data_IF_212674283793
#
_entry.id   IF_212674283793
#
_cell.length_a   1.000
_cell.length_b   1.000
_cell.length_c   1.000
_cell.angle_alpha   90.00
_cell.angle_beta   90.00
_cell.angle_gamma   90.00
#
_symmetry.space_group_name_H-M   'P 1'
#
loop_
_entity.id
_entity.type
_entity.pdbx_description
1 polymer ?
#
# COMPACT_ATOMS: atom_id res chain seq x y z
N UNK A 1 -3.11 46.44 32.03
CA UNK A 1 -3.01 46.15 33.62
C UNK A 1 -2.06 45.20 33.45
N UNK A 2 -0.69 45.74 33.73
CA UNK A 2 0.10 44.75 35.01
C UNK A 2 -0.17 43.59 35.84
N UNK A 3 0.02 42.27 36.32
CA UNK A 3 1.78 41.97 36.58
C UNK A 3 2.21 41.01 36.59
N UNK A 4 3.48 40.43 36.67
CA UNK A 4 4.47 39.29 37.32
C UNK A 4 4.07 38.51 38.15
N UNK A 5 4.61 37.14 38.28
CA UNK A 5 5.02 37.63 39.82
C UNK A 5 5.43 36.11 40.05
N UNK A 6 6.90 35.86 39.73
CA UNK A 6 8.42 34.68 39.80
C UNK A 6 8.18 34.48 41.18
N UNK A 7 8.92 32.95 41.52
CA UNK A 7 9.55 32.34 42.41
C UNK A 7 9.46 31.38 42.75
N UNK A 8 10.22 30.25 43.24
CA UNK A 8 11.69 29.94 43.25
C UNK A 8 12.45 28.99 43.56
N UNK A 9 13.15 28.15 42.65
CA UNK A 9 13.66 26.70 43.68
C UNK A 9 14.72 26.85 44.76
N UNK A 10 14.76 25.79 45.51
CA UNK A 10 15.99 25.04 46.01
C UNK A 10 15.42 23.60 45.92
N UNK A 11 16.51 22.30 45.94
CA UNK A 11 17.62 21.65 45.91
C UNK A 11 17.68 21.42 47.20
N UNK A 12 17.66 19.67 48.33
CA UNK A 12 19.05 19.09 48.44
C UNK A 12 18.97 17.84 48.18
N UNK A 13 19.55 17.25 48.04
CA UNK A 13 21.11 16.84 47.97
C UNK A 13 20.92 15.57 49.62
N UNK A 14 20.67 14.60 49.37
CA UNK A 14 21.77 13.22 50.17
C UNK A 14 21.95 11.90 49.81
N UNK A 15 22.77 11.23 50.34
CA UNK A 15 24.18 10.52 49.68
C UNK A 15 24.66 9.06 49.50
N UNK A 16 24.85 8.52 49.05
CA UNK A 16 25.56 7.40 48.95
C UNK A 16 25.92 6.26 50.12
N UNK A 17 26.90 5.55 50.10
CA UNK A 17 26.79 4.04 49.51
C UNK A 17 27.10 2.76 50.03
N UNK A 18 26.92 1.39 49.78
CA UNK A 18 27.44 0.34 49.92
C UNK A 18 27.54 -0.75 49.14
N UNK A 19 28.61 -1.78 49.19
CA UNK A 19 29.65 -2.10 48.07
C UNK A 19 29.61 -3.57 48.04
N UNK A 20 30.56 -4.66 47.23
CA UNK A 20 29.72 -5.94 46.72
C UNK A 20 30.69 -7.33 47.41
N UNK A 21 30.38 -8.25 47.68
CA UNK A 21 30.86 -9.41 48.07
C UNK A 21 30.91 -10.55 46.80
N UNK A 22 31.93 -11.39 46.81
CA UNK A 22 33.00 -11.59 45.80
C UNK A 22 32.87 -13.32 46.26
N UNK A 23 32.76 -14.18 44.91
CA UNK A 23 33.94 -15.62 44.75
C UNK A 23 32.78 -16.86 45.44
N UNK A 24 32.56 -17.73 44.28
CA UNK A 24 32.67 -19.46 44.39
C UNK A 24 32.67 -19.78 43.07
N UNK A 25 34.01 -20.35 42.41
CA UNK A 25 34.02 -20.76 41.71
C UNK A 25 34.27 -22.60 41.93
N UNK A 26 34.15 -23.43 41.05
CA UNK A 26 34.86 -24.76 40.91
C UNK A 26 32.97 -25.88 41.17
N UNK A 27 32.98 -26.65 39.75
CA UNK A 27 33.45 -27.21 38.95
C UNK A 27 32.86 -27.89 37.73
N UNK A 28 33.69 -28.26 36.77
CA UNK A 28 33.56 -28.58 35.62
C UNK A 28 33.51 -30.22 35.56
N UNK A 29 31.77 -31.02 35.80
CA UNK A 29 32.03 -32.14 34.82
C UNK A 29 30.83 -32.43 33.76
N UNK A 30 31.26 -33.37 32.59
CA UNK A 30 30.74 -33.92 31.66
C UNK A 30 29.88 -34.40 31.60
N UNK A 31 28.92 -33.96 31.00
CA UNK A 31 27.79 -35.16 30.54
C UNK A 31 27.20 -34.71 28.90
N UNK A 32 27.90 -35.40 28.21
CA UNK A 32 27.60 -35.40 27.13
C UNK A 32 26.11 -35.91 26.70
N UNK A 33 25.29 -35.54 26.46
CA UNK A 33 23.87 -36.55 26.39
C UNK A 33 22.88 -35.27 25.98
N UNK A 34 22.63 -34.05 25.98
CA UNK A 34 21.34 -33.47 25.47
C UNK A 34 21.77 -32.23 24.32
N UNK A 35 21.73 -33.23 23.09
CA UNK A 35 22.06 -32.35 21.87
C UNK A 35 20.88 -32.69 20.71
N UNK A 36 20.02 -33.51 21.08
CA UNK A 36 18.87 -33.79 20.01
C UNK A 36 17.72 -32.99 21.23
N UNK A 37 17.39 -32.76 22.24
CA UNK A 37 16.12 -32.08 22.88
C UNK A 37 16.53 -30.51 22.96
N UNK A 38 17.34 -29.85 22.67
CA UNK A 38 17.38 -28.19 22.53
C UNK A 38 16.76 -27.51 21.62
N UNK A 39 16.19 -28.49 20.56
CA UNK A 39 15.84 -28.16 19.00
C UNK A 39 14.11 -27.70 18.90
N UNK A 40 13.41 -28.47 20.50
CA UNK A 40 12.49 -28.93 20.33
C UNK A 40 11.65 -27.53 21.42
N UNK A 41 11.96 -26.41 21.90
CA UNK A 41 11.40 -25.38 22.83
C UNK A 41 11.81 -24.42 22.50
N UNK A 42 11.46 -24.09 21.38
CA UNK A 42 10.49 -22.29 21.89
C UNK A 42 9.55 -21.88 21.00
N UNK A 43 8.78 -22.58 20.72
CA UNK A 43 7.22 -22.59 20.57
C UNK A 43 6.61 -22.02 21.47
N UNK A 44 6.27 -20.50 21.60
CA UNK A 44 5.42 -20.15 22.02
C UNK A 44 3.94 -20.60 21.96
N UNK A 45 3.58 -21.48 22.83
CA UNK A 45 2.65 -21.90 22.35
C UNK A 45 1.09 -21.10 22.72
N UNK A 46 1.12 -20.34 23.00
CA UNK A 46 -0.32 -19.10 23.32
C UNK A 46 -0.44 -18.01 22.38
N UNK A 47 0.68 -17.83 21.60
CA UNK A 47 0.84 -16.67 20.60
C UNK A 47 0.48 -17.23 19.29
N UNK A 48 -0.59 -16.21 18.54
CA UNK A 48 -0.04 -16.87 16.97
C UNK A 48 0.05 -15.85 16.25
N UNK A 49 0.97 -15.45 15.63
CA UNK A 49 0.56 -14.17 14.30
C UNK A 49 -0.06 -14.60 12.99
N UNK A 50 -1.01 -13.75 12.89
CA UNK A 50 -1.46 -13.66 11.48
C UNK A 50 -1.21 -12.57 10.31
N UNK A 51 -1.09 -13.07 9.29
CA UNK A 51 -0.98 -11.80 8.21
C UNK A 51 -2.16 -11.88 7.66
N UNK A 52 -2.70 -10.52 7.15
CA UNK A 52 -3.83 -10.46 6.72
C UNK A 52 -3.81 -9.45 5.75
N UNK A 53 -4.44 -9.83 4.53
CA UNK A 53 -5.25 -8.63 2.84
C UNK A 53 -6.07 -7.80 3.32
N UNK A 54 -5.57 -6.35 3.33
CA UNK A 54 -6.97 -5.46 3.17
C UNK A 54 -7.06 -4.76 2.23
N UNK A 55 -8.08 -4.98 1.58
CA UNK A 55 -8.76 -3.34 0.74
C UNK A 55 -9.14 -2.22 1.29
N UNK A 56 -9.29 -1.21 0.69
CA UNK A 56 -10.22 -0.10 1.85
C UNK A 56 -9.97 1.82 0.61
N UNK A 57 -10.69 2.16 0.57
CA UNK A 57 -11.40 3.65 0.05
C UNK A 57 -10.39 4.61 0.65
N UNK A 58 -8.86 4.76 0.57
CA UNK A 58 -8.06 5.69 1.32
C UNK A 58 -8.77 7.09 1.32
N UNK A 59 -9.82 7.77 0.87
CA UNK A 59 -10.49 9.00 0.98
C UNK A 59 -10.87 9.14 1.90
N UNK A 60 -11.67 8.26 3.04
CA UNK A 60 -11.99 8.36 4.01
C UNK A 60 -10.89 7.95 5.15
N UNK A 61 -9.78 8.54 5.12
CA UNK A 61 -8.39 8.15 5.79
C UNK A 61 -7.93 8.96 6.14
N UNK A 62 -7.22 9.33 6.91
CA UNK A 62 -5.72 10.36 7.23
C UNK A 62 -4.79 9.32 7.04
N UNK A 63 -4.55 8.32 5.74
CA UNK A 63 -3.52 7.63 5.95
C UNK A 63 -3.95 6.20 6.70
N UNK A 64 -3.19 5.24 5.98
CA UNK A 64 -2.91 4.14 7.36
C UNK A 64 -3.00 3.53 8.08
N UNK A 65 -1.41 4.45 8.39
CA UNK A 65 -0.86 4.43 9.86
C UNK A 65 -1.42 5.32 10.97
N UNK A 66 -1.34 4.88 12.04
CA UNK A 66 -2.30 5.41 13.16
C UNK A 66 -1.49 6.78 13.47
N UNK A 67 -2.57 7.78 13.48
CA UNK A 67 -2.31 8.79 14.02
C UNK A 67 -3.39 9.77 15.40
N UNK A 68 -2.75 10.19 16.49
CA UNK A 68 -3.70 10.83 17.43
C UNK A 68 -5.09 11.65 16.06
N UNK A 69 -6.01 11.67 17.13
CA UNK A 69 -7.27 12.47 16.73
C UNK A 69 -7.65 12.49 14.88
N UNK A 70 -7.37 11.45 14.27
CA UNK A 70 -7.25 10.81 13.14
C UNK A 70 -7.78 9.36 12.60
N UNK A 71 -8.70 9.42 11.54
CA UNK A 71 -8.91 8.22 11.13
C UNK A 71 -8.35 7.73 10.43
N UNK A 72 -7.70 6.29 10.96
CA UNK A 72 -6.78 5.47 9.90
C UNK A 72 -7.04 4.33 10.14
N UNK A 73 -6.41 3.81 8.87
CA UNK A 73 -6.78 2.25 8.63
C UNK A 73 -6.47 1.30 9.45
N UNK A 74 -5.30 1.46 10.00
CA UNK A 74 -4.34 0.50 11.20
C UNK A 74 -5.45 0.94 12.80
N UNK A 75 -5.90 2.01 12.64
CA UNK A 75 -7.02 2.45 13.74
C UNK A 75 -8.34 1.63 13.53
N UNK A 76 -8.84 1.87 12.69
CA UNK A 76 -9.85 1.04 12.56
C UNK A 76 -9.90 -0.45 12.50
N UNK A 77 -8.65 -1.24 11.75
CA UNK A 77 -8.68 -2.72 12.11
C UNK A 77 -8.29 -2.75 13.38
N UNK A 78 -7.42 -1.94 13.96
CA UNK A 78 -7.56 -2.16 15.97
C UNK A 78 -8.46 -2.39 16.56
N UNK A 79 -9.23 -1.20 16.45
CA UNK A 79 -10.59 -1.28 16.93
C UNK A 79 -11.55 -2.53 16.70
N UNK A 80 -11.56 -2.97 15.55
CA UNK A 80 -12.32 -4.18 15.28
C UNK A 80 -11.80 -5.40 15.52
N UNK A 81 -10.38 -5.51 15.50
CA UNK A 81 -10.11 -6.77 16.27
C UNK A 81 -9.88 -6.63 17.79
N UNK A 82 -9.99 -5.45 18.29
CA UNK A 82 -10.06 -5.41 19.77
C UNK A 82 -11.74 -5.40 19.96
N UNK A 83 -12.85 -5.11 19.31
CA UNK A 83 -13.59 -6.23 19.91
C UNK A 83 -14.02 -7.34 19.60
N UNK A 84 -13.30 -8.01 18.23
CA UNK A 84 -12.96 -9.42 17.87
C UNK A 84 -12.71 -9.99 19.44
N UNK A 85 -11.48 -9.89 19.82
CA UNK A 85 -10.33 -10.61 20.19
C UNK A 85 -10.62 -10.42 21.39
N UNK A 86 -11.19 -9.03 21.75
CA UNK A 86 -11.18 -8.51 23.81
C UNK A 86 -10.25 -8.00 24.10
N UNK A 87 -8.78 -7.62 23.25
CA UNK A 87 -8.09 -7.06 23.91
C UNK A 87 -7.06 -6.09 22.45
N UNK A 88 -6.71 -5.18 23.01
CA UNK A 88 -5.97 -4.96 21.87
C UNK A 88 -4.32 -5.07 21.31
N UNK A 89 -4.65 -5.14 19.83
CA UNK A 89 -3.66 -5.79 19.20
C UNK A 89 -2.74 -4.55 18.37
N UNK A 90 -1.45 -4.21 17.84
CA UNK A 90 -0.60 -3.68 17.41
C UNK A 90 -0.55 -4.04 16.14
N UNK A 91 -0.95 -3.54 15.01
CA UNK A 91 -1.23 -3.98 13.67
C UNK A 91 0.08 -3.11 12.61
N UNK A 92 0.68 -4.37 12.14
CA UNK A 92 1.95 -3.40 11.30
C UNK A 92 1.87 -3.48 10.08
N UNK A 93 1.54 -2.59 8.88
CA UNK A 93 1.56 -2.73 7.92
C UNK A 93 2.77 -2.93 6.73
N UNK A 94 2.52 -3.69 5.54
CA UNK A 94 3.33 -3.76 4.70
C UNK A 94 3.86 -2.86 3.84
N UNK A 95 2.91 -2.02 4.16
CA UNK A 95 3.41 -1.21 3.06
C UNK A 95 2.49 0.35 3.63
N UNK A 96 2.98 1.56 4.43
CA UNK A 96 2.19 2.89 4.38
C UNK A 96 1.52 3.48 3.41
N UNK A 97 0.20 3.87 3.15
CA UNK A 97 -0.03 4.71 2.50
C UNK A 97 -0.80 6.05 2.88
N UNK A 98 -0.64 7.36 2.29
CA UNK A 98 -0.53 8.71 2.67
C UNK A 98 -2.51 8.83 2.74
N UNK A 99 -3.29 9.56 3.00
CA UNK A 99 -4.31 10.09 2.70
C UNK A 99 -4.55 10.73 1.90
N UNK A 100 -5.89 9.70 1.77
CA UNK A 100 -6.56 9.63 0.39
C UNK A 100 -6.22 8.69 -0.78
N UNK A 101 -5.65 7.94 -0.05
CA UNK A 101 -4.45 6.82 -1.55
C UNK A 101 -5.02 5.16 -0.78
N UNK A 102 -5.96 4.68 -2.03
CA UNK A 102 -6.36 3.76 -1.83
C UNK A 102 -5.72 2.02 -1.63
N UNK A 103 -6.13 1.14 -1.25
CA UNK A 103 -5.63 -0.37 -1.78
C UNK A 103 -6.35 -1.43 -2.05
N UNK A 104 -6.05 -1.83 -3.31
CA UNK A 104 -6.67 -3.02 -3.50
C UNK A 104 -6.21 -4.50 -2.36
N UNK A 105 -4.91 -4.27 -2.02
CA UNK A 105 -4.54 -5.19 -1.36
C UNK A 105 -3.41 -4.52 -0.38
N UNK A 106 -3.18 -4.01 0.78
CA UNK A 106 -2.41 -4.13 1.93
C UNK A 106 -2.36 -4.98 2.68
N UNK A 107 -0.83 -5.46 2.96
CA UNK A 107 -0.56 -6.71 4.24
C UNK A 107 -0.18 -6.25 5.51
N UNK A 108 -1.10 -6.26 6.31
CA UNK A 108 -0.75 -6.11 7.65
C UNK A 108 -0.67 -7.74 8.17
N UNK A 109 -0.02 -7.70 9.74
CA UNK A 109 0.34 -8.55 10.24
C UNK A 109 0.08 -8.28 12.04
N UNK A 110 -0.48 -9.19 13.05
CA UNK A 110 -0.52 -8.92 14.42
C UNK A 110 -0.01 -10.30 14.94
N UNK A 111 -0.22 -9.81 16.33
CA UNK A 111 0.12 -10.89 17.30
C UNK A 111 -1.36 -10.87 18.36
N UNK A 112 -1.67 -12.58 18.36
CA UNK A 112 -2.59 -13.00 19.42
C UNK A 112 -2.41 -13.64 20.14
N UNK A 113 -2.79 -13.42 21.54
CA UNK A 113 -3.01 -14.57 22.49
C UNK A 113 -4.27 -14.47 22.82
N UNK A 114 -4.63 -15.51 23.09
CA UNK A 114 -6.45 -15.91 22.76
C UNK A 114 -6.82 -16.35 24.40
N UNK A 115 -7.14 -15.52 24.88
CA UNK A 115 -7.32 -15.46 26.69
C UNK A 115 -8.57 -16.07 27.45
N UNK A 116 -9.03 -16.89 27.67
CA UNK A 116 -10.52 -17.30 27.98
C UNK A 116 -10.94 -16.25 29.01
N UNK A 117 -12.28 -15.42 28.41
CA UNK A 117 -12.94 -14.60 29.54
C UNK A 117 -13.60 -15.28 30.69
N UNK A 118 -13.75 -17.14 30.73
CA UNK A 118 -14.49 -18.03 32.03
C UNK A 118 -13.50 -18.28 32.59
N UNK A 119 -12.18 -18.02 32.27
CA UNK A 119 -10.98 -18.85 33.24
C UNK A 119 -9.40 -17.69 33.13
N UNK A 120 -9.84 -16.59 33.68
CA UNK A 120 -8.64 -16.15 33.41
C UNK A 120 -7.22 -16.18 33.94
N UNK A 121 -6.31 -16.62 32.89
CA UNK A 121 -4.92 -17.24 32.80
C UNK A 121 -5.08 -18.17 31.51
N UNK A 122 -6.11 -18.84 31.43
CA UNK A 122 -6.29 -20.14 30.40
C UNK A 122 -5.69 -19.41 28.83
N UNK A 123 -4.68 -19.88 28.56
CA UNK A 123 -4.91 -19.77 27.21
C UNK A 123 -5.41 -20.88 26.66
N UNK A 124 -6.60 -20.16 24.94
CA UNK A 124 -7.21 -20.96 24.30
C UNK A 124 -6.57 -20.75 23.07
N UNK A 125 -6.72 -22.62 22.39
CA UNK A 125 -5.98 -22.49 20.78
C UNK A 125 -6.35 -21.01 20.15
N UNK A 126 -5.68 -20.86 19.42
CA UNK A 126 -5.69 -19.84 18.28
C UNK A 126 -7.06 -19.86 17.50
N UNK A 127 -7.81 -18.78 17.24
CA UNK A 127 -8.30 -18.84 16.28
C UNK A 127 -8.35 -19.48 14.40
N UNK A 128 -9.13 -20.32 13.92
CA UNK A 128 -8.98 -20.37 12.66
C UNK A 128 -8.65 -19.40 11.59
N UNK A 129 -7.62 -18.65 10.64
CA UNK A 129 -7.99 -17.70 9.94
C UNK A 129 -9.10 -17.49 9.36
N UNK A 130 -10.26 -18.63 8.62
CA UNK A 130 -11.44 -18.62 8.00
C UNK A 130 -12.36 -17.28 9.27
N UNK A 131 -12.36 -17.83 10.24
CA UNK A 131 -12.87 -17.37 11.27
C UNK A 131 -12.52 -15.78 11.74
N UNK A 132 -11.04 -15.47 12.14
CA UNK A 132 -10.87 -14.17 12.48
C UNK A 132 -11.15 -13.64 11.27
N UNK A 133 -11.22 -13.84 9.79
CA UNK A 133 -11.48 -13.09 8.58
C UNK A 133 -12.96 -12.32 8.39
N UNK A 134 -14.11 -13.64 8.96
CA UNK A 134 -15.40 -13.65 9.54
C UNK A 134 -15.58 -12.49 10.16
N UNK A 135 -14.92 -13.20 11.64
CA UNK A 135 -15.29 -11.85 12.48
C UNK A 135 -15.13 -10.50 12.50
N UNK A 136 -13.69 -10.13 11.92
CA UNK A 136 -13.08 -8.64 12.26
C UNK A 136 -14.43 -7.83 11.07
N UNK A 137 -14.12 -8.25 9.31
CA UNK A 137 -15.35 -8.31 8.35
C UNK A 137 -16.46 -7.96 9.12
N UNK A 138 -17.55 -8.71 9.77
CA UNK A 138 -18.53 -8.20 10.61
C UNK A 138 -18.44 -7.19 11.44
N UNK A 139 -17.03 -6.47 11.97
CA UNK A 139 -16.91 -5.08 12.62
C UNK A 139 -16.57 -4.26 11.71
N UNK A 140 -15.73 -4.57 10.38
CA UNK A 140 -15.43 -2.95 9.60
C UNK A 140 -16.80 -2.69 9.12
N UNK A 141 -17.87 -3.91 8.64
CA UNK A 141 -18.79 -3.30 8.00
C UNK A 141 -19.64 -2.64 8.92
N UNK A 142 -19.93 -2.99 9.99
CA UNK A 142 -20.88 -1.92 11.01
C UNK A 142 -20.47 -0.61 10.84
N UNK A 143 -19.67 -0.07 10.79
CA UNK A 143 -18.15 1.21 10.70
C UNK A 143 -18.02 1.69 9.24
N UNK A 144 -19.05 1.46 8.43
CA UNK A 144 -19.17 2.75 7.30
C UNK A 144 -18.85 1.04 5.92
N UNK A 145 -17.88 0.15 6.12
CA UNK A 145 -17.82 -0.77 5.01
C UNK A 145 -16.41 0.12 3.90
N UNK A 146 -16.09 0.64 4.69
CA UNK A 146 -14.58 1.54 3.54
C UNK A 146 -13.09 0.53 3.78
N UNK A 147 -12.85 -0.72 4.71
CA UNK A 147 -12.12 -1.53 4.76
C UNK A 147 -12.47 -2.86 5.15
N UNK A 148 -12.04 -3.95 3.89
CA UNK A 148 -12.68 -5.34 3.60
C UNK A 148 -11.13 -5.94 4.28
N UNK A 149 -11.37 -7.18 5.22
CA UNK A 149 -10.09 -8.01 5.39
C UNK A 149 -10.62 -9.22 3.81
N UNK A 150 -9.95 -9.24 3.31
CA UNK A 150 -9.73 -10.32 1.82
C UNK A 150 -9.45 -11.32 2.33
N UNK A 151 -7.62 -11.98 2.62
CA UNK A 151 -7.70 -12.87 3.18
C UNK A 151 -6.63 -13.13 4.63
N UNK A 152 -6.76 -14.30 5.54
CA UNK A 152 -5.97 -14.20 6.75
C UNK A 152 -5.38 -15.36 6.43
N UNK A 153 -3.97 -15.71 7.14
CA UNK A 153 -3.13 -16.44 7.26
C UNK A 153 -2.78 -16.50 8.48
N UNK A 154 -1.99 -18.01 8.95
CA UNK A 154 -1.50 -18.06 10.28
C UNK A 154 0.06 -17.95 9.32
N UNK A 155 1.02 -17.06 10.11
CA UNK A 155 2.69 -17.34 9.43
C UNK A 155 3.58 -17.47 10.87
N UNK A 156 4.62 -17.70 10.92
CA UNK A 156 5.82 -18.10 11.81
C UNK A 156 5.59 -16.52 12.73
N UNK A 157 6.16 -16.94 13.84
CA UNK A 157 6.19 -15.63 15.12
C UNK A 157 7.77 -14.52 14.65
N UNK A 158 8.50 -14.94 13.63
CA UNK A 158 9.50 -13.94 13.40
C UNK A 158 9.02 -13.43 11.94
N UNK A 159 7.56 -13.70 11.25
CA UNK A 159 7.48 -12.91 10.19
C UNK A 159 7.01 -11.71 10.34
N UNK A 160 7.46 -10.64 9.46
CA UNK A 160 7.36 -9.16 9.47
C UNK A 160 6.49 -8.46 8.08
N UNK A 161 5.27 -8.57 7.95
CA UNK A 161 5.25 -8.12 6.60
C UNK A 161 5.70 -7.11 5.95
N UNK A 162 6.28 -5.98 6.87
CA UNK A 162 7.30 -4.91 5.86
C UNK A 162 8.71 -5.54 5.49
N UNK A 163 9.23 -6.34 6.22
CA UNK A 163 10.17 -6.83 6.00
C UNK A 163 10.23 -8.32 4.78
N UNK A 164 9.63 -8.97 5.52
CA UNK A 164 9.48 -10.33 4.41
C UNK A 164 8.83 -10.23 2.88
N UNK A 165 8.38 -8.85 2.71
CA UNK A 165 7.77 -8.37 1.64
C UNK A 165 8.79 -8.14 0.39
N UNK A 166 8.46 -8.94 -0.52
CA UNK A 166 9.83 -8.78 -1.93
C UNK A 166 9.41 -7.86 -2.89
N UNK A 167 7.93 -7.51 -2.51
CA UNK A 167 7.65 -6.53 -4.28
C UNK A 167 6.38 -5.73 -3.52
N UNK A 168 6.22 -4.67 -3.86
CA UNK A 168 4.83 -3.71 -4.07
C UNK A 168 4.83 -3.34 -5.79
N UNK A 169 3.49 -3.69 -5.87
CA UNK A 169 2.97 -2.89 -6.92
C UNK A 169 1.87 -1.69 -6.88
N UNK A 170 2.26 -0.81 -7.26
CA UNK A 170 0.92 0.53 -7.10
C UNK A 170 0.17 0.76 -8.53
N UNK A 171 -0.83 1.41 -8.72
CA UNK A 171 -1.59 1.45 -9.94
C UNK A 171 -1.91 2.88 -9.64
N UNK A 172 -1.63 3.63 -10.81
CA UNK A 172 -2.28 5.06 -10.84
C UNK A 172 -3.42 4.96 -11.86
N UNK A 173 -4.52 5.67 -11.81
CA UNK A 173 -5.39 5.89 -12.58
C UNK A 173 -5.83 7.03 -13.29
N UNK A 174 -5.78 7.31 -14.69
CA UNK A 174 -5.90 8.18 -14.98
C UNK A 174 -7.36 8.40 -16.18
N UNK A 175 -7.95 9.32 -16.09
CA UNK A 175 -9.01 9.51 -16.75
C UNK A 175 -8.94 10.62 -17.71
N UNK A 176 -8.83 10.66 -19.21
CA UNK A 176 -8.53 11.66 -20.35
C UNK A 176 -9.51 11.78 -21.54
N UNK A 177 -10.10 13.44 -20.69
CA UNK A 177 -10.95 13.85 -22.43
C UNK A 177 -11.50 15.06 -21.68
N UNK A 178 -11.91 15.82 -23.02
CA UNK A 178 -12.44 17.14 -22.58
C UNK A 178 -13.75 17.00 -21.37
N UNK A 179 -14.76 16.24 -21.60
CA UNK A 179 -15.54 16.26 -21.18
C UNK A 179 -15.78 16.48 -19.44
N UNK A 180 -16.92 16.91 -18.67
CA UNK A 180 -16.94 17.05 -17.19
C UNK A 180 -15.97 15.18 -16.51
N UNK A 181 -16.18 15.41 -15.51
CA UNK A 181 -15.63 13.87 -14.90
C UNK A 181 -16.66 12.93 -14.32
N UNK A 182 -17.14 11.75 -14.69
CA UNK A 182 -18.17 11.18 -14.62
C UNK A 182 -18.06 10.92 -12.36
N UNK A 183 -19.58 11.01 -12.19
CA UNK A 183 -19.83 11.08 -10.57
C UNK A 183 -19.18 9.82 -10.12
N UNK A 184 -19.35 8.77 -11.05
CA UNK A 184 -18.71 7.37 -10.38
C UNK A 184 -17.04 7.50 -10.30
N UNK A 185 -16.07 8.11 -11.41
CA UNK A 185 -15.05 8.47 -11.03
C UNK A 185 -14.41 9.38 -9.95
N UNK A 186 -15.03 10.32 -9.45
CA UNK A 186 -14.83 11.18 -8.35
C UNK A 186 -14.54 10.43 -7.37
N UNK A 187 -13.12 10.80 -6.74
CA UNK A 187 -12.49 10.11 -5.95
C UNK A 187 -11.37 8.67 -6.08
N UNK A 188 -11.51 8.53 -7.55
CA UNK A 188 -11.16 7.12 -7.76
C UNK A 188 -10.28 7.10 -8.71
N UNK A 189 -9.58 8.35 -9.75
CA UNK A 189 -8.66 8.75 -10.68
C UNK A 189 -8.28 10.40 -10.69
N UNK A 190 -7.43 10.24 -11.30
CA UNK A 190 -6.62 11.36 -11.90
C UNK A 190 -7.41 12.38 -13.28
N UNK A 191 -8.44 13.14 -12.99
CA UNK A 191 -9.29 13.63 -14.63
C UNK A 191 -8.11 14.62 -14.99
N UNK A 192 -7.78 13.95 -16.24
CA UNK A 192 -7.06 15.28 -17.21
C UNK A 192 -7.64 15.63 -18.48
N UNK A 193 -8.37 16.81 -18.39
CA UNK A 193 -9.38 17.35 -19.54
C UNK A 193 -8.47 17.18 -20.85
N UNK A 194 -7.09 17.15 -21.12
CA UNK A 194 -5.88 17.09 -22.22
C UNK A 194 -6.02 15.86 -22.65
N UNK A 195 -5.73 15.69 -24.00
CA UNK A 195 -5.01 14.72 -24.65
C UNK A 195 -4.35 13.99 -24.27
N UNK A 196 -4.02 12.59 -24.39
CA UNK A 196 -2.56 11.98 -23.70
C UNK A 196 -1.59 11.64 -24.73
N UNK A 197 -0.46 11.67 -24.68
CA UNK A 197 -0.05 11.05 -25.93
C UNK A 197 0.66 9.19 -24.86
N UNK A 198 0.51 8.49 -25.40
CA UNK A 198 0.72 6.99 -24.82
C UNK A 198 1.93 6.96 -25.04
N UNK A 199 2.27 6.66 -25.96
CA UNK A 199 3.87 6.96 -27.26
C UNK A 199 4.70 7.52 -26.09
N UNK A 200 4.64 8.90 -26.35
CA UNK A 200 5.58 9.31 -25.40
C UNK A 200 5.96 9.06 -23.81
N UNK A 201 4.69 8.95 -23.40
CA UNK A 201 4.73 8.58 -21.66
C UNK A 201 4.96 7.00 -21.44
N UNK A 202 5.16 6.29 -22.32
CA UNK A 202 5.99 4.91 -22.42
C UNK A 202 7.56 4.68 -22.73
N UNK A 203 8.00 5.98 -23.70
CA UNK A 203 8.90 6.01 -23.73
C UNK A 203 10.12 7.00 -22.51
N UNK A 204 8.82 7.59 -21.78
CA UNK A 204 9.25 8.20 -20.80
C UNK A 204 9.80 7.30 -19.45
N UNK A 205 8.34 6.41 -19.59
CA UNK A 205 8.65 5.23 -18.41
C UNK A 205 9.99 4.50 -18.40
N UNK A 206 10.50 4.41 -19.32
CA UNK A 206 11.79 3.19 -19.92
C UNK A 206 12.85 4.17 -19.33
N UNK A 207 13.12 5.21 -18.96
CA UNK A 207 14.06 6.36 -18.92
C UNK A 207 13.96 6.06 -16.92
N UNK A 208 12.77 5.82 -16.51
CA UNK A 208 12.66 6.03 -15.56
C UNK A 208 12.80 4.34 -14.66
N UNK A 209 12.52 3.35 -15.52
CA UNK A 209 12.94 2.00 -15.17
C UNK A 209 14.58 1.81 -15.15
N UNK A 210 14.87 1.12 -13.93
CA UNK A 210 15.92 0.78 -13.42
C UNK A 210 16.50 1.43 -12.32
N UNK A 211 18.15 1.11 -11.97
CA UNK A 211 18.67 1.60 -11.03
C UNK A 211 19.31 2.97 -10.97
N UNK A 212 18.37 3.77 -9.81
CA UNK A 212 18.54 5.18 -10.17
C UNK A 212 18.51 6.10 -9.04
N UNK A 213 19.45 6.90 -8.84
CA UNK A 213 19.19 8.04 -7.69
C UNK A 213 17.83 8.91 -7.81
N UNK A 214 16.60 8.63 -7.28
CA UNK A 214 15.68 9.24 -7.23
C UNK A 214 15.66 10.81 -6.44
N UNK A 215 16.61 11.06 -5.75
CA UNK A 215 16.69 12.62 -5.18
C UNK A 215 15.33 13.21 -5.71
N UNK A 216 15.47 13.91 -7.06
CA UNK A 216 14.45 14.33 -8.22
C UNK A 216 12.78 14.42 -7.87
N UNK A 217 12.64 13.35 -7.27
CA UNK A 217 11.32 12.70 -6.86
C UNK A 217 11.08 12.22 -5.55
N UNK A 218 11.70 12.68 -4.67
CA UNK A 218 12.33 12.38 -3.35
C UNK A 218 11.72 13.56 -2.25
N UNK A 219 10.25 13.33 -1.85
CA UNK A 219 9.73 14.60 -1.28
C UNK A 219 10.75 15.14 0.26
N UNK A 220 10.54 16.26 0.23
CA UNK A 220 11.46 17.30 1.46
C UNK A 220 11.65 16.14 2.55
N UNK A 221 12.23 15.93 3.66
CA UNK A 221 12.47 15.70 4.94
C UNK A 221 12.64 13.74 4.79
N UNK A 222 12.96 13.54 3.40
CA UNK A 222 12.85 12.34 3.26
C UNK A 222 14.04 11.68 4.45
N UNK A 223 13.99 10.40 5.52
CA UNK A 223 14.34 9.93 6.58
C UNK A 223 15.41 8.89 6.02
N UNK A 224 16.08 8.80 4.47
CA UNK A 224 16.00 7.03 4.09
C UNK A 224 17.58 7.48 4.15
N UNK A 225 18.26 6.12 4.59
CA UNK A 225 19.96 6.19 4.19
C UNK A 225 20.46 6.72 2.65
N UNK A 226 19.50 6.35 1.91
CA UNK A 226 20.01 6.09 0.43
C UNK A 226 18.41 6.87 -0.88
N UNK A 227 19.07 7.42 -1.55
CA UNK A 227 18.03 8.07 -2.04
C UNK A 227 17.73 6.61 -3.74
N UNK A 228 18.99 6.05 -3.90
CA UNK A 228 18.74 5.10 -5.25
C UNK A 228 18.10 4.19 -4.81
N UNK A 229 17.23 3.67 -5.66
CA UNK A 229 16.58 2.32 -5.52
C UNK A 229 16.38 2.25 -7.11
N UNK A 230 15.74 0.90 -7.02
CA UNK A 230 15.64 0.02 -8.41
C UNK A 230 14.24 -0.30 -8.85
N UNK A 231 13.51 0.73 -10.00
CA UNK A 231 12.49 0.46 -10.73
C UNK A 231 12.23 -0.50 -11.44
N UNK A 232 11.61 -1.57 -10.61
CA UNK A 232 12.12 -3.15 -12.02
C UNK A 232 10.26 -2.99 -12.88
N UNK A 233 9.45 -2.44 -12.79
CA UNK A 233 8.75 -1.69 -13.73
C UNK A 233 8.37 -0.44 -13.65
N UNK A 234 7.90 0.32 -14.49
CA UNK A 234 7.14 1.45 -14.73
C UNK A 234 6.30 1.22 -16.16
N UNK A 235 5.41 1.17 -16.37
CA UNK A 235 4.29 1.07 -17.43
C UNK A 235 3.15 1.70 -17.23
N UNK A 236 2.51 2.45 -18.52
CA UNK A 236 1.13 3.15 -18.89
C UNK A 236 0.52 2.23 -19.96
N UNK A 237 -0.52 1.86 -19.84
CA UNK A 237 -1.26 1.18 -20.10
C UNK A 237 -2.78 1.98 -20.55
N UNK A 238 -3.78 1.48 -21.80
CA UNK A 238 -4.91 1.67 -21.69
C UNK A 238 -6.11 1.04 -20.78
N UNK A 239 -6.94 1.28 -20.74
CA UNK A 239 -7.84 0.33 -19.01
C UNK A 239 -9.16 0.69 -19.84
N UNK A 240 -10.46 -0.05 -19.59
CA UNK A 240 -11.88 0.01 -20.07
C UNK A 240 -12.01 0.81 -18.51
N UNK A 241 -13.18 1.69 -19.14
CA UNK A 241 -13.86 2.50 -18.31
C UNK A 241 -14.47 0.94 -16.81
N UNK A 242 -14.58 1.73 -15.35
CA UNK A 242 -14.93 1.11 -14.49
C UNK A 242 -16.25 2.46 -14.02
N UNK A 243 -17.08 1.78 -13.33
CA UNK A 243 -17.86 0.51 -13.98
C UNK A 243 -18.01 0.13 -15.59
N UNK A 244 -17.46 -1.24 -15.86
CA UNK A 244 -17.81 -1.74 -16.95
C UNK A 244 -19.36 -1.98 -17.63
N UNK A 245 -19.61 -1.27 -18.09
CA UNK A 245 -21.38 -1.95 -18.27
C UNK A 245 -20.78 -2.11 -20.29
N UNK A 246 -20.41 -3.29 -20.55
CA UNK A 246 -20.26 -3.65 -21.89
C UNK A 246 -21.72 -3.21 -22.76
N UNK A 247 -21.65 -2.99 -23.89
CA UNK A 247 -22.82 -2.44 -25.10
C UNK A 247 -23.62 -3.49 -25.42
N UNK A 248 -24.76 -3.03 -25.50
CA UNK A 248 -25.31 -4.55 -25.95
C UNK A 248 -25.00 -5.64 -27.42
N UNK A 249 -24.02 -4.98 -28.72
CA UNK A 249 -23.54 -5.38 -29.33
C UNK A 249 -22.43 -5.90 -28.59
N UNK A 250 -21.21 -5.78 -27.90
CA UNK A 250 -20.28 -6.16 -27.27
C UNK A 250 -20.44 -7.25 -26.51
N UNK A 251 -22.07 -7.73 -25.99
CA UNK A 251 -22.29 -8.87 -25.65
C UNK A 251 -23.13 -9.77 -26.66
N UNK A 252 -23.59 -9.51 -27.36
CA UNK A 252 -23.63 -10.10 -28.75
C UNK A 252 -22.57 -11.24 -29.22
N UNK A 253 -21.27 -10.11 -29.34
CA UNK A 253 -20.56 -10.68 -30.30
C UNK A 253 -19.15 -12.18 -29.28
N UNK A 254 -19.91 -11.50 -27.92
CA UNK A 254 -19.33 -12.29 -26.92
C UNK A 254 -19.73 -13.86 -27.12
N UNK A 255 -21.24 -13.97 -27.08
CA UNK A 255 -21.90 -15.18 -27.08
C UNK A 255 -21.38 -16.02 -28.37
N UNK A 256 -21.43 -15.43 -29.24
CA UNK A 256 -20.60 -16.07 -30.87
C UNK A 256 -19.42 -16.29 -30.92
N UNK A 257 -18.61 -16.10 -29.86
CA UNK A 257 -17.07 -16.05 -29.62
C UNK A 257 -17.06 -17.87 -28.55
N UNK A 258 -18.04 -18.08 -27.98
CA UNK A 258 -17.64 -19.31 -27.44
C UNK A 258 -17.49 -20.78 -27.95
N UNK A 259 -17.46 -20.46 -29.39
CA UNK A 259 -17.29 -21.60 -30.66
C UNK A 259 -15.80 -21.33 -31.12
N UNK A 260 -15.13 -20.09 -30.66
CA UNK A 260 -13.65 -19.86 -31.17
C UNK A 260 -12.62 -19.70 -30.31
N UNK A 261 -13.02 -21.16 -29.66
CA UNK A 261 -11.89 -21.10 -28.38
C UNK A 261 -10.47 -21.95 -28.53
N UNK A 262 -9.82 -22.04 -29.36
CA UNK A 262 -8.72 -22.43 -30.00
C UNK A 262 -7.34 -21.88 -30.48
N UNK A 263 -7.42 -20.79 -31.26
CA UNK A 263 -6.72 -19.41 -31.57
C UNK A 263 -6.51 -18.40 -31.40
N UNK A 264 -6.21 -17.55 -30.46
CA UNK A 264 -5.38 -16.26 -30.24
C UNK A 264 -4.81 -16.63 -28.75
N UNK A 265 -3.78 -16.96 -28.42
CA UNK A 265 -2.67 -16.37 -27.21
C UNK A 265 -1.92 -15.62 -28.26
N UNK A 266 -1.49 -14.26 -27.97
CA UNK A 266 -0.70 -12.94 -28.23
C UNK A 266 -1.37 -12.08 -29.47
N UNK A 267 -2.33 -11.18 -28.84
CA UNK A 267 -2.35 -9.88 -29.44
C UNK A 267 -3.05 -8.84 -28.04
N UNK A 268 -2.98 -7.88 -27.66
CA UNK A 268 -3.69 -7.30 -26.85
C UNK A 268 -4.33 -6.07 -28.06
N UNK A 269 -4.36 -5.89 -28.97
CA UNK A 269 -5.21 -5.05 -29.72
C UNK A 269 -6.77 -5.41 -30.00
N UNK A 270 -7.51 -4.75 -29.11
CA UNK A 270 -8.78 -5.40 -29.22
C UNK A 270 -9.44 -4.06 -28.15
N UNK A 271 -9.57 -2.91 -28.43
CA UNK A 271 -10.36 -1.76 -28.16
C UNK A 271 -10.72 -0.80 -29.25
N UNK A 272 -11.20 -0.98 -30.25
CA UNK A 272 -11.42 -0.56 -31.31
C UNK A 272 -11.47 0.65 -30.82
N UNK A 273 -10.47 1.74 -31.66
CA UNK A 273 -10.29 3.47 -31.81
C UNK A 273 -11.74 3.83 -32.12
N UNK A 274 -12.27 4.41 -31.59
CA UNK A 274 -13.07 5.76 -32.03
C UNK A 274 -12.69 6.09 -32.95
N UNK A 275 -11.50 6.01 -33.49
CA UNK A 275 -10.47 7.18 -34.41
C UNK A 275 -11.46 7.48 -35.65
N UNK A 276 -12.38 8.29 -35.64
CA UNK A 276 -12.88 9.08 -36.73
C UNK A 276 -13.68 10.43 -35.43
N UNK A 277 -12.95 11.60 -35.71
CA UNK A 277 -13.74 12.78 -35.76
C UNK A 277 -14.93 12.72 -35.94
N UNK A 278 -16.19 12.27 -35.06
CA UNK A 278 -17.17 12.39 -35.02
C UNK A 278 -17.61 13.48 -34.16
N UNK A 279 -17.90 15.05 -33.86
CA UNK A 279 -18.67 15.44 -33.33
C UNK A 279 -19.98 15.69 -33.76
N UNK A 280 -20.50 13.72 -33.74
CA UNK A 280 -21.78 13.73 -33.74
C UNK A 280 -22.56 13.50 -32.61
N UNK A 281 -23.92 14.15 -33.14
CA UNK A 281 -24.94 13.55 -31.47
C UNK A 281 -24.52 12.60 -31.43
N UNK A 282 -24.55 12.22 -30.15
CA UNK A 282 -24.01 10.74 -29.55
C UNK A 282 -25.45 10.03 -28.92
N UNK A 283 -26.81 11.17 -29.01
CA UNK A 283 -28.24 10.87 -28.38
C UNK A 283 -28.15 11.10 -27.19
N UNK A 284 -29.34 11.26 -26.82
CA UNK A 284 -29.89 11.83 -25.61
C UNK A 284 -29.64 11.14 -24.59
N UNK A 285 -28.71 11.50 -23.53
CA UNK A 285 -28.78 10.61 -22.67
C UNK A 285 -27.42 9.79 -22.54
N UNK A 286 -26.58 10.16 -23.63
CA UNK A 286 -25.65 9.20 -23.78
C UNK A 286 -24.22 10.46 -23.53
N UNK A 287 -23.18 9.47 -22.35
CA UNK A 287 -22.32 10.07 -22.10
C UNK A 287 -21.12 9.60 -23.59
N UNK A 288 -20.15 10.70 -23.76
CA UNK A 288 -19.26 10.45 -24.46
C UNK A 288 -18.12 9.57 -23.14
N UNK A 289 -17.27 8.54 -24.03
CA UNK A 289 -16.88 8.11 -22.40
C UNK A 289 -15.35 8.89 -22.49
N UNK A 290 -14.52 8.83 -21.32
CA UNK A 290 -13.53 9.13 -21.23
C UNK A 290 -12.32 8.06 -21.54
N UNK A 291 -11.10 8.55 -22.16
CA UNK A 291 -10.02 7.17 -22.09
C UNK A 291 -9.45 6.82 -20.61
N UNK A 292 -9.53 5.73 -20.17
CA UNK A 292 -9.01 4.94 -19.22
C UNK A 292 -7.40 5.05 -19.22
N UNK A 293 -6.67 5.20 -18.24
CA UNK A 293 -5.42 4.60 -18.44
C UNK A 293 -4.55 4.06 -16.94
N UNK A 294 -4.16 3.33 -16.95
CA UNK A 294 -3.29 2.74 -15.82
C UNK A 294 -1.69 2.94 -15.87
N UNK A 295 -1.44 3.73 -14.73
CA UNK A 295 0.38 3.85 -14.79
C UNK A 295 0.36 2.83 -13.84
N UNK A 296 1.34 1.63 -14.03
CA UNK A 296 2.06 0.49 -13.13
C UNK A 296 3.28 0.85 -12.34
N UNK A 297 3.15 0.87 -11.55
CA UNK A 297 4.79 0.97 -10.80
C UNK A 297 5.23 -0.11 -10.01
N UNK A 298 5.96 -1.13 -10.41
CA UNK A 298 6.38 -2.20 -9.28
C UNK A 298 8.25 -1.83 -8.92
N UNK A 299 8.20 -2.40 -7.36
CA UNK A 299 9.84 -2.02 -6.59
C UNK A 299 9.72 -3.11 -6.01
N UNK A 300 10.69 -3.59 -5.32
CA UNK A 300 11.24 -4.17 -3.96
C UNK A 300 10.73 -3.23 -3.23
N UNK A 301 11.03 -1.91 -3.32
CA UNK A 301 11.10 -1.04 -2.10
C UNK A 301 10.43 0.36 -2.74
N UNK A 302 9.62 0.82 -2.13
CA UNK A 302 9.05 2.52 -2.55
C UNK A 302 9.93 2.95 -1.51
N UNK A 303 10.43 4.24 -1.44
CA UNK A 303 10.94 5.81 -0.75
C UNK A 303 9.13 6.00 0.05
N UNK A 304 9.24 6.41 1.19
CA UNK A 304 7.82 6.63 1.47
C UNK A 304 7.86 8.39 1.91
N UNK A 305 5.77 8.93 1.97
CA UNK A 305 5.46 10.07 2.09
C UNK A 305 4.77 10.26 3.82
N UNK A 306 5.36 10.49 4.82
CA UNK A 306 5.41 11.18 5.27
C UNK A 306 6.42 11.87 6.05
N UNK A 307 6.95 12.97 6.14
CA UNK A 307 8.58 13.74 6.46
C UNK A 307 9.38 12.75 5.01
N UNK A 308 8.72 13.39 3.94
CA UNK A 308 9.58 13.07 2.60
C UNK A 308 9.99 11.61 2.25
N UNK A 309 10.19 10.90 0.80
CA UNK A 309 10.98 10.29 -0.29
C UNK A 309 9.63 9.96 -1.48
N UNK A 310 10.46 9.01 -2.64
CA UNK A 310 10.33 8.94 -3.52
C UNK A 310 8.53 9.06 -3.94
N UNK A 311 8.25 9.89 -4.35
CA UNK A 311 6.94 10.01 -4.38
C UNK A 311 6.41 9.55 -6.06
N UNK A 312 5.34 8.33 -6.27
CA UNK A 312 5.27 7.85 -7.14
C UNK A 312 3.98 8.93 -7.72
N UNK A 313 3.34 9.84 -6.98
CA UNK A 313 2.74 11.04 -7.46
C UNK A 313 3.83 11.78 -8.36
N UNK A 314 4.59 12.02 -8.03
CA UNK A 314 5.51 13.24 -8.95
C UNK A 314 5.83 12.12 -10.32
N UNK A 315 6.46 10.91 -9.98
CA UNK A 315 6.59 10.06 -11.31
C UNK A 315 5.64 10.54 -12.37
N UNK A 316 4.14 10.28 -11.53
CA UNK A 316 3.01 10.14 -12.33
C UNK A 316 2.45 11.54 -13.18
N UNK A 317 3.22 12.50 -12.08
CA UNK A 317 3.14 14.06 -12.72
C UNK A 317 3.88 13.99 -13.61
N UNK A 318 5.02 13.49 -13.71
CA UNK A 318 5.89 14.18 -15.04
C UNK A 318 5.39 13.51 -16.25
N UNK A 319 4.96 11.91 -15.87
CA UNK A 319 4.23 11.11 -16.84
C UNK A 319 3.07 11.94 -17.84
N UNK A 320 2.24 12.49 -16.71
CA UNK A 320 1.45 13.66 -17.41
C UNK A 320 1.85 14.51 -17.74
N UNK A 321 2.56 15.44 -17.54
CA UNK A 321 3.26 16.18 -18.02
C UNK A 321 3.71 16.14 -19.88
N UNK A 322 4.93 14.54 -19.91
CA UNK A 322 5.29 14.15 -21.07
C UNK A 322 3.99 13.81 -22.04
N UNK A 323 2.82 13.13 -21.57
CA UNK A 323 1.65 12.88 -21.95
C UNK A 323 0.92 13.79 -22.79
N UNK A 324 0.78 15.24 -21.94
CA UNK A 324 0.65 16.45 -22.31
C UNK A 324 1.32 17.37 -23.18
N UNK A 325 2.36 17.01 -23.58
CA UNK A 325 3.37 17.33 -24.18
C UNK A 325 4.59 18.68 -23.84
N UNK A 326 3.72 18.97 -22.74
CA UNK A 326 4.50 20.12 -21.44
C UNK A 326 5.87 19.95 -20.90
N UNK A 327 6.46 18.20 -21.43
CA UNK A 327 7.62 17.95 -21.23
C UNK A 327 8.36 16.71 -22.13
N UNK A 328 9.26 16.70 -22.74
CA UNK A 328 10.09 16.11 -23.81
C UNK A 328 10.36 14.98 -22.97
N UNK A 329 10.62 13.79 -23.73
CA UNK A 329 11.32 12.61 -22.80
C UNK A 329 12.96 13.07 -22.56
N UNK A 330 13.50 13.64 -23.03
CA UNK A 330 14.92 14.15 -22.48
C UNK A 330 14.79 15.13 -21.43
N UNK A 331 13.70 15.60 -21.13
CA UNK A 331 13.30 16.76 -19.49
C UNK A 331 13.24 15.88 -18.52
N UNK A 332 12.60 14.46 -18.79
CA UNK A 332 12.89 13.29 -17.91
C UNK A 332 14.24 12.86 -17.69
N UNK A 333 14.87 12.89 -18.52
CA UNK A 333 16.62 11.96 -17.97
C UNK A 333 17.25 13.57 -17.20
N UNK A 334 17.07 14.88 -17.96
CA UNK A 334 17.48 15.89 -17.15
C UNK A 334 16.92 15.73 -15.88
N UNK A 335 15.70 15.65 -15.55
CA UNK A 335 14.65 15.94 -14.10
C UNK A 335 16.00 14.65 -13.32
N UNK A 336 16.17 13.44 -13.82
CA UNK A 336 16.07 12.83 -12.88
C UNK A 336 18.06 13.14 -12.21
N UNK A 337 18.46 13.70 -13.32
CA UNK A 337 19.81 13.82 -12.82
C UNK A 337 20.17 15.03 -12.13
N UNK A 338 19.29 15.80 -12.30
CA UNK A 338 19.16 17.12 -11.74
C UNK A 338 19.23 16.78 -9.98
N UNK A 339 18.85 15.82 -9.74
CA UNK A 339 18.66 15.14 -8.17
C UNK A 339 18.00 16.30 -7.36
N UNK A 340 17.14 17.51 -7.75
CA UNK A 340 16.26 18.41 -6.97
C UNK A 340 14.80 18.17 -7.28
N UNK A 341 14.24 18.18 -6.12
CA UNK A 341 12.72 18.03 -6.32
C UNK A 341 11.95 19.21 -6.67
N UNK A 342 12.37 20.97 -6.52
CA UNK A 342 11.90 21.88 -7.63
C UNK A 342 11.88 21.39 -9.50
N UNK A 343 12.57 20.02 -9.46
CA UNK A 343 12.77 20.04 -11.04
C UNK A 343 11.67 19.37 -11.37
N UNK A 344 10.75 18.69 -11.01
CA UNK A 344 9.57 17.66 -10.64
C UNK A 344 8.60 18.20 -11.37
N UNK A 345 7.61 17.76 -12.26
CA UNK A 345 6.48 18.38 -12.36
C UNK A 345 5.14 18.55 -11.21
N UNK A 346 3.91 18.68 -11.18
CA UNK A 346 3.18 19.24 -10.03
C UNK A 346 2.86 17.41 -9.49
N UNK A 347 2.90 17.11 -8.05
CA UNK A 347 2.36 16.22 -7.65
C UNK A 347 0.80 15.58 -8.18
N UNK A 348 0.70 14.32 -8.59
CA UNK A 348 -0.10 14.31 -8.63
C UNK A 348 -1.23 13.75 -7.63
N UNK A 349 -2.59 13.63 -7.59
CA UNK A 349 -3.60 13.64 -6.46
C UNK A 349 -3.30 12.21 -5.65
N UNK A 350 -3.86 12.01 -4.60
CA UNK A 350 -3.78 11.06 -3.72
C UNK A 350 -4.93 9.87 -4.15
N UNK A 351 -6.21 10.55 -4.38
CA UNK A 351 -6.88 9.85 -5.01
C UNK A 351 -6.94 8.79 -5.92
N UNK A 352 -6.21 8.89 -7.36
CA UNK A 352 -5.64 8.10 -8.26
C UNK A 352 -4.56 6.92 -7.83
N UNK A 353 -4.21 7.20 -6.74
CA UNK A 353 -3.27 6.30 -6.30
C UNK A 353 -3.53 5.09 -5.85
N UNK A 354 -3.21 3.93 -6.31
CA UNK A 354 -3.73 2.12 -5.26
C UNK A 354 -2.46 1.47 -5.39
N UNK A 355 -2.40 1.07 -3.83
CA UNK A 355 -1.33 -0.32 -3.71
C UNK A 355 -2.37 -1.27 -4.31
N UNK A 356 -1.85 -1.91 -5.27
CA UNK A 356 -2.33 -2.91 -5.80
C UNK A 356 -2.06 -4.55 -5.31
N UNK A 357 -0.60 -4.80 -5.20
CA UNK A 357 -0.39 -6.36 -4.54
C UNK A 357 1.24 -5.85 -3.60
N UNK A 358 1.40 -6.98 -3.17
CA UNK A 358 2.76 -6.68 -2.39
C UNK A 358 2.74 -8.70 -2.03
N UNK A 359 4.14 -9.03 -2.76
CA UNK A 359 4.56 -10.07 -3.07
C UNK A 359 5.63 -10.66 -1.86
N UNK A 360 4.44 -11.57 -1.64
CA UNK A 360 5.61 -12.70 -0.49
C UNK A 360 5.82 -13.93 -0.83
N UNK A 361 7.15 -14.61 -0.64
CA UNK A 361 7.22 -16.28 -0.71
C UNK A 361 6.88 -15.99 0.29
N UNK A 362 5.41 -17.11 1.00
CA UNK A 362 4.84 -18.09 1.51
C UNK A 362 5.18 -19.77 1.41
N UNK A 363 6.16 -20.21 0.93
CA UNK A 363 6.65 -21.41 0.83
C UNK A 363 5.88 -22.09 2.34
N UNK A 364 6.05 -22.88 2.25
CA UNK A 364 5.94 -23.64 4.09
C UNK A 364 7.77 -24.25 3.91
N UNK A 365 8.19 -23.59 5.30
CA UNK A 365 9.50 -23.86 5.27
C UNK A 365 9.33 -25.72 5.90
N UNK A 366 9.99 -26.92 4.86
CA UNK A 366 9.46 -27.86 5.64
C UNK A 366 10.25 -28.41 6.29
#
# INVERSE_FOLDING_TARGET
>A
MTENLKHRLEISSDSSPQRPLKMGKTTDQVLAGDKEEAEAMNHNHGIQRYLVAVEYIGTRFYGSQQQPNCRTVVGVLQEAFQKFIGQSVLVFCSSRTDAGVHALSNVCHFDVERISKRKPGEVLPPHEPRVVRRAVNHFLQKHEGDVTVVDVRSVPNDFHARYKAQERTYFYRLVSGPEALSCFEKDRAWHVPETLNIGAMHEACKVLVGHHDFSSFRATGCQANSPTRTLDELDVCKVVSRPNFPPLMERKRSKDREDIESEVRDNPSFIVDGNKGETGDVGFGIRKRHRCFAVTARAHSFLYHQVGKLNKKLMVGVLKAVGTGDLTVGDVERILEAKNVSSASPMAPACGLYLGHVKYDLTPQA
#
